data_IF_750097476624
#
_entry.id   IF_750097476624
#
_cell.length_a   1.000
_cell.length_b   1.000
_cell.length_c   1.000
_cell.angle_alpha   90.00
_cell.angle_beta   90.00
_cell.angle_gamma   90.00
#
_symmetry.space_group_name_H-M   'P 1'
#
loop_
_entity.id
_entity.type
_entity.pdbx_description
1 polymer ?
#
# COMPACT_ATOMS: atom_id res chain seq x y z
N UNK A 1 3.78 6.22 -1.33
CA UNK A 1 4.71 6.21 -3.12
C UNK A 1 5.04 7.78 -3.29
N UNK A 2 5.71 7.32 -4.90
CA UNK A 2 6.21 8.52 -5.14
C UNK A 2 5.01 10.03 -5.59
N UNK A 3 4.11 9.18 -5.73
CA UNK A 3 2.44 10.43 -6.15
C UNK A 3 1.53 9.12 -5.40
N UNK A 4 0.74 10.24 -4.74
CA UNK A 4 -0.32 9.54 -4.29
C UNK A 4 -1.91 9.82 -5.09
N UNK A 5 -1.56 10.72 -6.07
CA UNK A 5 -2.72 10.91 -7.10
C UNK A 5 -3.43 9.93 -7.81
N UNK A 6 -4.76 9.15 -8.11
CA UNK A 6 -5.43 8.67 -8.78
C UNK A 6 -4.73 9.39 -10.54
N UNK A 7 -5.32 10.95 -10.57
CA UNK A 7 -4.54 10.99 -11.74
C UNK A 7 -4.11 12.99 -11.48
N UNK A 8 -3.33 12.79 -12.40
CA UNK A 8 -2.77 14.42 -12.45
C UNK A 8 -3.43 15.35 -12.09
N UNK A 9 -3.49 16.57 -12.29
CA UNK A 9 -4.50 17.79 -12.58
C UNK A 9 -4.52 17.94 -13.85
N UNK A 10 -3.63 17.13 -14.60
CA UNK A 10 -3.88 17.14 -16.16
C UNK A 10 -4.76 16.02 -16.54
N UNK A 11 -5.58 15.28 -15.76
CA UNK A 11 -6.07 13.95 -16.46
C UNK A 11 -5.13 13.07 -16.87
N UNK A 12 -3.58 12.70 -16.71
CA UNK A 12 -3.07 12.22 -17.04
C UNK A 12 -2.41 10.82 -15.46
N UNK A 13 -2.37 10.08 -15.93
CA UNK A 13 -2.18 8.63 -15.11
C UNK A 13 -0.67 9.41 -14.64
N UNK A 14 -0.11 9.25 -13.29
CA UNK A 14 0.69 9.76 -12.51
C UNK A 14 2.34 9.08 -12.47
N UNK A 15 2.41 8.28 -13.30
CA UNK A 15 3.75 7.07 -13.61
C UNK A 15 4.64 8.02 -13.83
N UNK A 16 4.21 9.52 -14.37
CA UNK A 16 5.78 10.62 -15.29
C UNK A 16 6.17 11.88 -14.33
N UNK A 17 5.66 11.44 -13.07
CA UNK A 17 5.52 12.76 -12.18
C UNK A 17 7.57 12.98 -11.63
N UNK A 18 7.33 13.59 -11.32
CA UNK A 18 8.86 14.05 -10.69
C UNK A 18 9.10 13.34 -9.65
N UNK A 19 8.06 13.35 -8.30
CA UNK A 19 8.38 12.40 -7.51
C UNK A 19 8.56 10.62 -7.62
N UNK A 20 8.24 10.25 -8.80
CA UNK A 20 8.09 8.75 -9.27
C UNK A 20 9.48 8.52 -9.57
N UNK A 21 9.84 9.78 -10.82
CA UNK A 21 11.29 9.72 -10.95
C UNK A 21 12.47 9.41 -10.13
N UNK A 22 12.42 10.62 -9.14
CA UNK A 22 13.62 10.68 -8.12
C UNK A 22 13.23 9.27 -6.93
N UNK A 23 12.04 8.76 -6.80
CA UNK A 23 12.08 7.57 -6.49
C UNK A 23 13.02 6.03 -7.23
N UNK A 24 12.68 6.05 -8.41
CA UNK A 24 12.85 5.45 -9.20
C UNK A 24 14.74 5.73 -9.37
N UNK A 25 15.10 6.70 -9.26
CA UNK A 25 16.39 6.94 -9.11
C UNK A 25 16.89 6.82 -7.60
N UNK A 26 16.33 6.67 -6.83
CA UNK A 26 16.97 5.91 -5.47
C UNK A 26 17.51 4.56 -5.43
N UNK A 27 16.17 3.77 -6.18
CA UNK A 27 16.51 2.27 -6.28
C UNK A 27 17.62 2.43 -7.67
N UNK A 28 17.32 2.87 -8.63
CA UNK A 28 18.97 2.97 -9.50
C UNK A 28 20.51 2.81 -8.48
N UNK A 29 20.40 4.07 -7.97
CA UNK A 29 21.59 4.80 -6.90
C UNK A 29 21.90 3.49 -6.62
N UNK A 30 20.84 2.82 -6.10
CA UNK A 30 21.27 1.47 -5.10
C UNK A 30 21.85 0.33 -5.09
N UNK A 31 21.58 0.26 -7.06
CA UNK A 31 21.27 -0.45 -7.82
C UNK A 31 23.37 -0.85 -8.19
N UNK A 32 23.69 0.71 -8.55
CA UNK A 32 24.80 1.37 -9.45
C UNK A 32 25.91 1.30 -8.31
N UNK A 33 25.48 1.47 -6.85
CA UNK A 33 26.64 1.15 -5.89
C UNK A 33 26.50 0.28 -4.96
N UNK A 34 26.09 -0.87 -5.51
CA UNK A 34 26.37 -2.15 -5.25
C UNK A 34 25.35 -2.45 -3.89
N UNK A 35 24.24 -1.44 -3.36
CA UNK A 35 23.90 -1.83 -1.91
C UNK A 35 22.78 -3.12 -2.27
N UNK A 36 21.85 -3.33 -2.99
CA UNK A 36 21.18 -3.81 -3.00
C UNK A 36 21.41 -5.45 -3.22
N UNK A 37 20.65 -6.11 -2.80
CA UNK A 37 20.95 -7.68 -2.31
C UNK A 37 21.40 -8.56 -4.14
N UNK A 38 22.44 -8.56 -4.50
CA UNK A 38 22.64 -9.38 -5.56
C UNK A 38 20.97 -10.10 -6.12
N UNK A 39 21.06 -11.02 -5.61
CA UNK A 39 19.75 -11.77 -5.81
C UNK A 39 18.53 -11.34 -5.95
N UNK A 40 17.57 -9.51 -5.55
CA UNK A 40 16.83 -9.53 -5.14
C UNK A 40 15.86 -9.30 -6.35
N UNK A 41 15.88 -9.74 -7.34
CA UNK A 41 14.73 -9.70 -8.28
C UNK A 41 14.35 -11.45 -8.17
N UNK A 42 15.04 -12.20 -7.60
CA UNK A 42 14.38 -14.00 -7.91
C UNK A 42 14.40 -14.24 -5.74
N UNK A 43 14.50 -13.33 -4.99
CA UNK A 43 14.25 -13.35 -3.64
C UNK A 43 12.71 -13.65 -3.26
N UNK A 44 12.01 -14.62 -3.08
CA UNK A 44 11.16 -14.38 -2.20
C UNK A 44 11.08 -13.36 -1.25
N UNK A 45 9.70 -13.06 -1.40
CA UNK A 45 9.34 -11.75 0.74
C UNK A 45 9.62 -13.14 2.02
N UNK A 46 9.48 -14.37 2.31
CA UNK A 46 10.31 -14.82 3.53
C UNK A 46 11.35 -15.40 3.11
N UNK A 47 12.53 -15.32 1.81
CA UNK A 47 13.59 -15.44 1.61
C UNK A 47 14.22 -14.14 2.53
N UNK A 48 13.69 -12.69 1.74
CA UNK A 48 14.25 -12.04 2.12
C UNK A 48 14.16 -11.35 3.54
N UNK A 49 13.03 -11.79 4.52
CA UNK A 49 12.89 -12.15 5.88
C UNK A 49 14.10 -12.55 6.89
N UNK A 50 14.67 -14.10 6.22
CA UNK A 50 15.40 -14.36 6.81
C UNK A 50 16.74 -13.90 6.10
N UNK A 51 17.10 -13.32 5.17
CA UNK A 51 18.44 -13.01 5.06
C UNK A 51 18.74 -11.90 5.87
N UNK A 52 17.98 -10.65 6.43
CA UNK A 52 17.85 -10.22 7.36
C UNK A 52 17.62 -10.43 8.62
N UNK A 53 17.11 -11.64 8.78
CA UNK A 53 17.80 -11.99 10.63
C UNK A 53 18.82 -12.61 10.30
N UNK A 54 19.22 -13.14 9.51
CA UNK A 54 21.33 -13.64 9.04
C UNK A 54 21.82 -12.78 9.23
N UNK A 55 21.49 -11.43 9.22
CA UNK A 55 22.58 -10.36 9.23
C UNK A 55 23.11 -10.10 7.75
N UNK A 56 22.24 -10.26 6.66
CA UNK A 56 23.07 -10.42 5.46
C UNK A 56 22.36 -9.27 4.72
N UNK A 57 21.30 -8.21 5.11
CA UNK A 57 20.88 -6.85 5.22
C UNK A 57 20.38 -5.96 6.22
N UNK A 58 21.07 -4.60 5.97
CA UNK A 58 21.14 -3.82 7.09
C UNK A 58 19.49 -3.27 7.35
N UNK A 59 18.77 -3.24 5.89
CA UNK A 59 17.57 -3.10 5.99
C UNK A 59 16.74 -3.72 5.19
N UNK A 60 15.58 -4.11 5.50
CA UNK A 60 14.26 -4.50 4.63
C UNK A 60 12.84 -3.55 5.04
N UNK A 61 12.24 -3.51 3.74
CA UNK A 61 10.96 -2.66 3.58
C UNK A 61 9.89 -4.02 3.81
N UNK A 62 9.38 -4.22 4.73
CA UNK A 62 8.45 -5.07 4.91
C UNK A 62 7.15 -4.52 6.09
N UNK A 63 6.18 -5.53 5.95
CA UNK A 63 5.25 -5.47 7.05
C UNK A 63 4.84 -6.09 8.53
N UNK A 64 4.33 -5.22 9.32
CA UNK A 64 4.53 -5.70 11.15
C UNK A 64 4.22 -7.42 10.73
N UNK A 65 3.79 -7.98 9.89
CA UNK A 65 3.72 -9.46 10.27
C UNK A 65 4.88 -10.25 10.28
N UNK A 66 5.93 -9.41 10.15
CA UNK A 66 7.06 -10.13 10.34
C UNK A 66 7.72 -10.02 11.98
N UNK A 67 7.37 -9.34 13.13
CA UNK A 67 7.13 -9.09 14.09
C UNK A 67 7.26 -10.73 14.78
N UNK A 68 6.14 -10.97 14.54
CA UNK A 68 5.77 -12.02 15.16
C UNK A 68 6.84 -13.37 14.76
N UNK A 69 7.25 -13.58 13.49
CA UNK A 69 7.82 -14.25 12.99
C UNK A 69 9.11 -14.08 13.63
N UNK A 70 9.95 -13.25 13.68
CA UNK A 70 11.14 -12.94 13.96
C UNK A 70 11.10 -12.83 15.84
N UNK A 71 10.19 -12.60 16.32
CA UNK A 71 10.32 -12.83 17.47
C UNK A 71 10.45 -14.29 18.02
N UNK A 72 9.42 -15.39 17.37
CA UNK A 72 9.70 -16.75 17.47
C UNK A 72 10.36 -17.60 16.98
N UNK A 73 11.48 -16.96 15.85
CA UNK A 73 12.29 -17.62 15.19
C UNK A 73 14.28 -17.18 15.76
N UNK A 74 14.18 -15.86 15.69
CA UNK A 74 15.36 -15.74 16.61
C UNK A 74 15.33 -14.31 17.35
N UNK A 75 14.89 -14.53 18.10
CA UNK A 75 14.68 -13.71 20.25
C UNK A 75 15.93 -13.09 20.12
N UNK A 76 16.87 -12.90 20.10
CA UNK A 76 18.37 -12.47 20.29
C UNK A 76 17.87 -11.54 18.23
N UNK A 77 17.32 -11.65 17.94
CA UNK A 77 17.59 -10.42 16.75
C UNK A 77 17.33 -9.09 17.37
N UNK A 78 18.62 -8.14 17.19
CA UNK A 78 18.52 -6.96 17.43
C UNK A 78 18.16 -6.20 16.51
N UNK A 79 16.74 -5.38 16.16
CA UNK A 79 16.31 -4.48 14.97
C UNK A 79 15.52 -3.49 15.43
N UNK A 80 15.06 -2.50 14.90
CA UNK A 80 14.23 -1.09 15.34
C UNK A 80 13.13 -1.11 13.94
N UNK A 81 12.18 -0.77 14.33
CA UNK A 81 11.49 -0.01 13.41
C UNK A 81 11.34 1.18 12.68
N UNK A 82 11.47 1.67 11.68
CA UNK A 82 12.13 3.14 11.26
C UNK A 82 10.77 3.68 9.99
N UNK A 83 10.42 4.62 9.81
CA UNK A 83 9.65 5.02 8.72
C UNK A 83 10.38 4.79 7.34
N UNK A 84 9.59 4.70 6.23
CA UNK A 84 10.15 4.59 5.08
C UNK A 84 11.12 6.31 4.97
N UNK A 85 12.42 6.29 4.33
CA UNK A 85 13.15 7.62 4.02
C UNK A 85 12.01 8.44 2.78
N UNK A 86 12.10 9.53 3.44
CA UNK A 86 12.00 10.55 2.24
C UNK A 86 12.56 12.06 2.38
N UNK A 87 12.74 12.31 0.87
CA UNK A 87 13.65 13.38 0.65
C UNK A 87 13.19 14.49 1.50
N UNK A 88 14.51 15.11 2.05
CA UNK A 88 14.27 16.61 3.49
C UNK A 88 12.79 17.65 2.63
N UNK A 89 12.50 17.72 3.34
CA UNK A 89 11.19 18.70 3.45
C UNK A 89 9.78 18.03 3.03
N UNK A 90 10.04 16.77 2.81
CA UNK A 90 9.00 16.22 2.29
C UNK A 90 8.55 15.42 3.66
N UNK A 91 6.70 16.10 3.58
CA UNK A 91 6.00 15.17 4.68
C UNK A 91 5.90 13.17 4.44
N UNK A 92 6.25 12.29 5.30
CA UNK A 92 6.17 11.07 5.26
C UNK A 92 4.64 11.18 5.66
N UNK A 93 3.88 10.46 4.03
CA UNK A 93 2.44 9.88 4.34
C UNK A 93 2.41 8.40 3.65
N UNK A 94 1.84 7.72 4.06
CA UNK A 94 1.13 6.73 3.38
C UNK A 94 -0.31 6.42 3.13
N UNK A 95 -0.25 6.07 1.88
CA UNK A 95 -1.39 5.42 1.16
C UNK A 95 -2.19 4.45 2.45
N UNK A 96 -3.57 5.04 2.87
CA UNK A 96 -4.54 3.49 3.00
C UNK A 96 -5.50 3.48 2.27
N UNK A 97 -5.80 2.54 2.18
CA UNK A 97 -6.92 2.34 1.46
C UNK A 97 -8.23 2.86 2.33
N UNK A 98 -9.24 3.75 1.49
CA UNK A 98 -10.59 4.37 2.58
C UNK A 98 -11.13 3.15 3.10
N UNK A 99 -12.31 3.97 4.14
CA UNK A 99 -12.21 3.12 4.68
C UNK A 99 -13.26 2.01 4.57
N UNK A 100 -13.21 1.93 2.84
CA UNK A 100 -14.41 0.40 2.41
C UNK A 100 -13.49 -0.30 1.29
N UNK A 101 -12.41 -0.91 2.21
CA UNK A 101 -11.66 -2.19 1.95
C UNK A 101 -12.15 -3.17 2.79
N UNK A 102 -13.22 -3.83 1.73
CA UNK A 102 -13.84 -4.94 2.77
C UNK A 102 -12.96 -6.11 2.46
N UNK A 103 -12.30 -6.70 3.88
CA UNK A 103 -11.21 -7.90 3.76
C UNK A 103 -12.02 -9.28 3.63
N UNK A 104 -13.35 -9.11 4.07
CA UNK A 104 -14.34 -10.27 4.68
C UNK A 104 -15.34 -9.85 3.62
N UNK A 105 -16.15 -10.75 3.22
CA UNK A 105 -17.44 -11.35 3.14
C UNK A 105 -18.19 -12.16 2.91
N UNK A 106 -19.67 -12.07 3.26
CA UNK A 106 -20.12 -13.72 3.17
C UNK A 106 -20.68 -14.17 1.90
N UNK A 107 -20.56 -14.99 0.94
CA UNK A 107 -20.54 -15.47 -0.18
C UNK A 107 -22.29 -15.65 -0.39
N UNK A 108 -22.48 -15.07 -1.29
CA UNK A 108 -24.09 -14.39 -2.00
C UNK A 108 -24.80 -16.37 -1.66
N UNK A 109 -24.38 -17.30 -2.03
CA UNK A 109 -25.06 -18.79 -1.95
C UNK A 109 -24.45 -19.56 -0.71
N UNK A 110 -23.82 -18.67 -0.23
CA UNK A 110 -24.02 -19.51 1.79
C UNK A 110 -25.29 -19.96 1.94
N UNK A 111 -25.08 -21.13 2.55
CA UNK A 111 -26.56 -21.77 3.04
C UNK A 111 -26.76 -21.37 4.36
N UNK A 112 -25.48 -20.93 4.98
CA UNK A 112 -25.32 -20.23 6.47
C UNK A 112 -24.97 -18.74 6.45
N UNK A 113 -25.96 -17.94 5.65
CA UNK A 113 -25.28 -16.73 5.94
C UNK A 113 -25.04 -15.83 7.13
N UNK A 114 -26.33 -16.37 8.09
CA UNK A 114 -26.37 -16.04 9.55
C UNK A 114 -25.14 -16.23 10.43
N UNK A 115 -24.98 -17.63 10.47
CA UNK A 115 -23.74 -17.82 10.97
C UNK A 115 -22.26 -17.35 10.42
N UNK A 116 -22.35 -17.44 9.43
CA UNK A 116 -21.38 -16.50 8.81
C UNK A 116 -20.92 -15.23 9.20
N UNK A 117 -22.27 -14.27 9.32
CA UNK A 117 -22.47 -12.98 10.03
C UNK A 117 -21.95 -13.10 11.48
N UNK A 118 -22.40 -14.03 12.16
CA UNK A 118 -22.07 -13.92 13.77
C UNK A 118 -20.84 -14.27 14.10
N UNK A 119 -19.86 -15.59 12.96
CA UNK A 119 -18.84 -15.71 13.20
C UNK A 119 -18.20 -14.32 12.75
N UNK A 120 -18.51 -13.21 11.52
CA UNK A 120 -17.56 -12.39 11.56
C UNK A 120 -17.73 -11.38 12.65
N UNK A 121 -18.90 -10.81 13.28
CA UNK A 121 -18.93 -10.05 14.75
C UNK A 121 -18.11 -10.78 15.56
N UNK A 122 -18.36 -12.18 15.89
CA UNK A 122 -17.46 -12.63 17.31
C UNK A 122 -15.86 -12.31 16.65
N UNK A 123 -15.27 -12.01 15.71
CA UNK A 123 -13.80 -11.70 16.06
C UNK A 123 -13.66 -9.96 15.87
N UNK A 124 -14.37 -9.03 16.33
CA UNK A 124 -14.29 -8.08 16.73
C UNK A 124 -15.08 -7.83 18.45
N UNK A 125 -15.74 -8.87 18.80
CA UNK A 125 -16.10 -8.77 19.80
C UNK A 125 -15.06 -9.52 21.05
N UNK A 126 -15.06 -8.21 21.87
CA UNK A 126 -13.66 -8.30 22.83
C UNK A 126 -13.72 -9.42 24.34
N UNK A 127 -15.43 -10.12 24.05
CA UNK A 127 -15.70 -10.82 24.49
C UNK A 127 -14.96 -12.63 24.18
N UNK A 128 -14.51 -12.76 23.02
CA UNK A 128 -13.92 -13.73 22.56
C UNK A 128 -12.56 -14.03 22.29
N UNK A 129 -12.07 -12.61 22.51
CA UNK A 129 -10.65 -12.43 23.15
C UNK A 129 -9.98 -12.41 21.35
N UNK A 130 -10.27 -12.39 20.26
CA UNK A 130 -9.57 -12.68 18.86
C UNK A 130 -8.33 -11.29 18.46
N UNK A 131 -9.16 -10.52 18.61
CA UNK A 131 -8.62 -9.12 18.50
C UNK A 131 -7.58 -8.96 19.44
N UNK A 132 -7.53 -9.15 20.71
CA UNK A 132 -6.60 -9.01 22.22
C UNK A 132 -5.70 -10.06 21.99
N UNK A 133 -5.65 -10.98 21.59
CA UNK A 133 -4.82 -12.53 21.75
C UNK A 133 -3.83 -12.17 19.99
N UNK A 134 -4.67 -11.64 19.56
CA UNK A 134 -2.86 -11.34 17.97
C UNK A 134 -2.61 -9.84 17.97
N UNK A 135 -3.17 -8.93 18.72
CA UNK A 135 -2.21 -7.64 19.10
C UNK A 135 -1.59 -8.27 20.61
N UNK A 136 -1.31 -9.08 21.38
CA UNK A 136 -0.78 -9.24 22.08
C UNK A 136 0.29 -10.90 21.28
N UNK A 137 0.27 -11.08 20.73
CA UNK A 137 1.08 -12.04 20.19
C UNK A 137 2.21 -11.11 19.16
N UNK A 138 1.55 -10.01 18.93
CA UNK A 138 2.27 -8.82 17.77
C UNK A 138 1.98 -9.18 16.00
N UNK A 139 0.89 -9.92 16.47
CA UNK A 139 0.50 -10.66 14.43
C UNK A 139 -0.17 -9.35 13.80
N UNK A 140 -1.06 -8.39 14.60
CA UNK A 140 -1.51 -7.29 13.51
C UNK A 140 -1.51 -6.18 14.86
N UNK A 141 -2.19 -5.14 14.00
CA UNK A 141 -2.59 -3.79 15.00
C UNK A 141 -4.16 -4.06 14.77
N UNK A 142 -5.05 -3.95 15.55
CA UNK A 142 -6.13 -3.76 15.38
C UNK A 142 -6.20 -2.70 14.79
N UNK A 143 -7.72 -2.38 14.37
CA UNK A 143 -8.53 -1.46 13.62
C UNK A 143 -9.65 -0.73 14.72
N UNK A 144 -9.82 -1.41 15.76
CA UNK A 144 -10.32 -0.48 17.44
C UNK A 144 -8.99 -0.39 18.41
N UNK A 145 -8.92 1.40 18.55
CA UNK A 145 -7.19 1.93 18.98
C UNK A 145 -7.20 1.41 20.49
N UNK A 146 -8.58 1.21 21.03
CA UNK A 146 -8.60 0.84 22.56
C UNK A 146 -7.98 -0.52 22.96
N UNK A 147 -8.21 -1.23 21.77
CA UNK A 147 -7.84 -2.80 22.01
C UNK A 147 -5.84 -2.66 21.70
N UNK A 148 -5.54 -1.83 20.99
CA UNK A 148 -4.08 -1.59 20.71
C UNK A 148 -3.17 -0.96 22.30
N UNK A 149 -4.04 0.04 22.52
CA UNK A 149 -3.32 0.95 24.04
C UNK A 149 -3.26 0.00 25.29
N UNK A 150 -4.70 -1.37 24.92
CA UNK A 150 -4.91 -2.62 26.04
C UNK A 150 -3.75 -3.37 26.34
N UNK A 151 -3.68 -4.03 25.34
CA UNK A 151 -2.92 -5.05 24.95
C UNK A 151 -2.08 -5.49 23.94
N UNK A 152 -0.88 -4.29 23.13
CA UNK A 152 0.02 -4.47 22.60
C UNK A 152 1.65 -3.57 23.39
N UNK A 153 1.68 -5.03 23.59
CA UNK A 153 3.19 -5.03 24.62
C UNK A 153 4.17 -5.83 24.13
N UNK A 154 3.97 -5.90 22.69
CA UNK A 154 5.52 -5.71 22.00
C UNK A 154 6.16 -4.68 21.27
N UNK A 155 7.38 -4.24 22.03
CA UNK A 155 7.84 -3.18 21.48
C UNK A 155 8.22 -2.47 20.22
N UNK A 156 8.47 -3.70 19.40
CA UNK A 156 8.44 -3.21 17.62
C UNK A 156 7.26 -3.06 17.26
N UNK A 157 6.24 -3.45 17.91
CA UNK A 157 4.65 -3.82 17.16
C UNK A 157 4.39 -2.20 17.66
N UNK A 158 4.80 -1.50 18.59
CA UNK A 158 4.28 -0.21 19.19
C UNK A 158 5.22 0.84 18.35
N UNK A 159 6.14 0.89 18.11
CA UNK A 159 7.00 1.34 16.83
C UNK A 159 6.46 1.29 15.60
N UNK A 160 5.91 0.42 15.29
CA UNK A 160 4.79 0.38 13.93
C UNK A 160 4.04 1.16 14.24
N UNK A 161 3.07 0.80 14.97
CA UNK A 161 1.67 1.78 15.19
C UNK A 161 2.16 2.73 15.51
N UNK A 162 3.05 3.44 16.30
CA UNK A 162 3.53 5.07 16.60
C UNK A 162 3.73 5.72 14.99
N UNK A 163 4.29 4.95 14.01
CA UNK A 163 4.84 5.44 12.37
C UNK A 163 3.79 5.40 11.93
N UNK A 164 2.58 3.97 11.94
CA UNK A 164 1.34 4.11 11.31
C UNK A 164 0.61 5.16 11.83
N UNK A 165 0.58 5.89 12.87
CA UNK A 165 -0.32 7.17 13.11
C UNK A 165 0.38 8.15 13.01
N UNK A 166 1.29 8.66 12.64
CA UNK A 166 1.78 9.48 12.54
C UNK A 166 1.44 9.67 11.11
N UNK A 167 2.04 8.79 10.02
CA UNK A 167 2.41 8.79 8.93
C UNK A 167 0.83 8.32 7.79
N UNK A 168 0.45 7.37 8.66
CA UNK A 168 -0.95 6.88 7.93
C UNK A 168 -1.85 7.73 7.33
N UNK A 169 -2.67 7.87 5.95
CA UNK A 169 -3.80 8.75 5.71
C UNK A 169 -4.61 8.11 5.05
N UNK A 170 -5.79 8.14 5.20
CA UNK A 170 -7.06 7.97 4.37
C UNK A 170 -6.98 8.92 2.81
N UNK A 171 -7.25 7.41 2.01
CA UNK A 171 -6.91 8.43 0.21
C UNK A 171 -8.54 8.50 -0.13
N UNK A 172 -8.73 9.23 -1.48
CA UNK A 172 -10.29 9.25 -1.80
C UNK A 172 -9.86 7.57 -2.55
N UNK A 173 -10.84 6.91 -2.70
CA UNK A 173 -11.69 6.44 -3.59
C UNK A 173 -12.43 6.29 -4.73
N UNK A 174 -12.38 6.19 -5.82
CA UNK A 174 -12.84 5.92 -6.86
C UNK A 174 -14.21 5.53 -6.28
N UNK A 175 -14.80 4.36 -5.69
CA UNK A 175 -15.78 3.52 -5.24
C UNK A 175 -17.08 4.20 -4.80
N UNK A 176 -16.07 5.27 -3.82
CA UNK A 176 -17.15 6.50 -2.79
C UNK A 176 -17.58 7.52 -3.84
N UNK A 177 -16.99 7.98 -5.00
CA UNK A 177 -17.67 9.31 -6.04
C UNK A 177 -17.88 8.81 -6.95
N UNK A 178 -18.01 7.47 -7.47
CA UNK A 178 -18.71 6.74 -8.66
C UNK A 178 -19.36 5.58 -8.45
N UNK A 179 -20.67 5.51 -8.93
CA UNK A 179 -21.17 3.87 -9.09
C UNK A 179 -21.17 3.17 -9.95
N UNK A 180 -20.21 3.78 -10.88
CA UNK A 180 -19.52 2.65 -12.00
C UNK A 180 -17.81 2.21 -11.74
N UNK A 181 -17.25 2.82 -10.81
CA UNK A 181 -16.22 2.56 -10.03
C UNK A 181 -15.68 1.09 -10.08
N UNK A 182 -16.50 0.04 -9.79
CA UNK A 182 -16.41 -1.08 -10.17
C UNK A 182 -16.45 -1.63 -11.25
N UNK A 183 -17.43 -1.72 -12.62
CA UNK A 183 -17.24 -2.19 -13.60
C UNK A 183 -16.51 -1.31 -14.05
N UNK A 184 -15.59 -0.22 -14.37
CA UNK A 184 -14.19 0.45 -14.53
C UNK A 184 -13.61 -0.56 -14.20
N UNK A 185 -13.27 -0.63 -12.68
CA UNK A 185 -11.85 -1.17 -12.68
C UNK A 185 -12.00 -3.10 -13.31
N UNK A 186 -13.64 -3.42 -13.73
CA UNK A 186 -13.19 -4.64 -14.09
C UNK A 186 -12.74 -4.75 -15.88
N UNK A 187 -13.34 -3.38 -16.34
CA UNK A 187 -12.68 -3.46 -18.07
C UNK A 187 -11.36 -2.69 -17.79
N UNK A 188 -10.73 -2.32 -17.14
CA UNK A 188 -8.91 -1.46 -17.33
C UNK A 188 -8.62 -3.01 -17.39
N UNK A 189 -7.88 -3.21 -18.90
CA UNK A 189 -6.81 -3.83 -18.73
C UNK A 189 -5.20 -3.51 -18.38
N UNK A 190 -4.75 -4.66 -17.94
CA UNK A 190 -3.24 -4.74 -17.74
C UNK A 190 -2.49 -3.55 -18.63
N UNK A 191 -1.57 -2.82 -18.81
CA UNK A 191 -0.86 -2.10 -18.70
C UNK A 191 0.78 -2.26 -19.00
N UNK A 192 1.53 -2.65 -20.34
CA UNK A 192 2.73 -3.56 -20.34
C UNK A 192 4.03 -2.49 -20.81
N UNK A 193 5.51 -2.11 -20.50
CA UNK A 193 5.73 -2.70 -18.59
C UNK A 193 4.84 -1.93 -17.91
N UNK A 194 4.56 -2.66 -16.59
CA UNK A 194 3.95 -2.29 -15.43
C UNK A 194 5.27 -1.52 -14.93
N UNK A 195 4.89 -1.21 -14.03
CA UNK A 195 5.66 -0.29 -12.91
C UNK A 195 6.54 -0.98 -12.42
N UNK A 196 6.14 -2.31 -11.92
CA UNK A 196 6.85 -3.83 -11.04
C UNK A 196 7.83 -3.89 -12.18
N UNK A 197 7.70 -3.96 -13.44
CA UNK A 197 8.72 -4.92 -14.58
C UNK A 197 9.64 -3.70 -15.13
N UNK A 198 8.82 -2.55 -14.91
CA UNK A 198 10.51 -1.00 -15.04
C UNK A 198 11.39 -1.26 -13.79
N UNK A 199 10.78 -1.89 -12.75
CA UNK A 199 11.52 -2.17 -11.07
C UNK A 199 12.39 -2.97 -11.79
N UNK A 200 12.13 -4.06 -11.54
CA UNK A 200 12.34 -5.43 -12.19
C UNK A 200 13.75 -4.90 -13.18
N UNK A 201 13.10 -4.17 -14.67
CA UNK A 201 14.26 -3.97 -15.68
C UNK A 201 15.36 -2.97 -14.96
N UNK A 202 15.10 -2.40 -14.00
CA UNK A 202 16.45 -1.33 -13.42
C UNK A 202 17.13 -2.11 -12.36
N UNK A 203 16.57 -2.72 -11.98
CA UNK A 203 17.22 -3.74 -10.97
C UNK A 203 18.52 -4.82 -11.49
N UNK A 204 17.71 -5.02 -12.53
CA UNK A 204 18.63 -6.40 -13.50
C UNK A 204 19.29 -5.68 -14.37
N UNK A 205 19.51 -4.31 -14.28
CA UNK A 205 20.00 -3.14 -15.29
C UNK A 205 19.77 -3.50 -16.97
N UNK A 206 18.16 -4.29 -17.32
CA UNK A 206 18.23 -4.42 -19.03
C UNK A 206 17.14 -2.95 -19.05
N UNK A 207 16.88 -2.17 -18.03
CA UNK A 207 16.55 -0.66 -18.30
C UNK A 207 17.38 -0.10 -17.68
N UNK A 208 17.87 0.95 -18.49
CA UNK A 208 18.42 2.34 -18.50
C UNK A 208 17.87 3.54 -18.48
N UNK A 209 16.78 3.74 -19.28
CA UNK A 209 16.53 5.06 -19.46
C UNK A 209 14.60 4.49 -18.70
N UNK A 210 14.83 4.47 -17.91
CA UNK A 210 13.57 4.40 -16.99
C UNK A 210 12.53 5.48 -17.28
N UNK A 211 13.08 7.18 -17.62
CA UNK A 211 12.42 8.13 -17.51
C UNK A 211 11.34 7.96 -18.74
N UNK A 212 11.62 7.48 -20.15
CA UNK A 212 11.19 7.19 -20.99
C UNK A 212 10.07 5.99 -20.51
N UNK A 213 10.11 5.18 -20.03
CA UNK A 213 9.93 4.03 -19.75
C UNK A 213 7.84 4.18 -18.74
N UNK A 214 8.55 5.56 -17.70
CA UNK A 214 7.32 6.09 -17.02
C UNK A 214 6.61 6.48 -17.88
N UNK A 215 7.13 7.65 -19.06
CA UNK A 215 6.97 8.60 -19.84
C UNK A 215 5.73 7.47 -20.72
N UNK A 216 6.22 6.46 -20.89
CA UNK A 216 5.34 5.52 -21.81
C UNK A 216 4.09 4.77 -20.98
N UNK A 217 4.39 4.28 -19.78
CA UNK A 217 3.36 3.66 -18.88
C UNK A 217 2.36 4.67 -18.57
N UNK A 218 2.78 6.04 -18.14
CA UNK A 218 1.82 7.21 -18.34
C UNK A 218 0.65 7.22 -19.38
N UNK A 219 1.10 7.13 -20.71
CA UNK A 219 0.59 7.36 -21.53
C UNK A 219 -0.12 6.46 -22.38
N UNK A 220 0.13 5.33 -21.83
CA UNK A 220 -0.44 4.17 -21.98
C UNK A 220 -1.93 3.76 -21.17
N UNK A 221 -1.26 3.95 -19.88
CA UNK A 221 -1.91 3.99 -18.96
C UNK A 221 -3.49 4.78 -19.05
N UNK A 222 -3.05 5.58 -19.17
CA UNK A 222 -3.99 7.43 -19.92
C UNK A 222 -4.48 6.95 -21.03
N UNK A 223 -4.61 6.45 -21.42
CA UNK A 223 -5.44 6.01 -22.81
C UNK A 223 -6.11 5.05 -22.56
N UNK A 224 -5.39 3.60 -21.77
CA UNK A 224 -6.53 2.44 -21.09
C UNK A 224 -7.45 3.12 -20.15
N UNK A 225 -7.30 3.77 -19.18
CA UNK A 225 -8.54 4.54 -18.36
C UNK A 225 -9.56 5.52 -19.16
N UNK A 226 -8.73 5.75 -20.31
CA UNK A 226 -10.19 6.50 -21.19
C UNK A 226 -10.87 5.81 -21.61
N UNK A 227 -10.72 5.03 -22.40
CA UNK A 227 -11.24 3.67 -23.04
C UNK A 227 -12.22 2.89 -22.22
N UNK A 228 -11.87 2.46 -20.91
CA UNK A 228 -12.34 1.99 -19.83
C UNK A 228 -13.38 2.84 -19.63
N UNK A 229 -13.29 4.00 -18.94
CA UNK A 229 -14.10 4.67 -18.73
C UNK A 229 -15.51 5.14 -19.59
N UNK A 230 -14.88 5.32 -21.08
CA UNK A 230 -16.21 5.40 -22.32
C UNK A 230 -16.75 4.46 -22.17
N UNK A 231 -16.43 3.01 -22.00
CA UNK A 231 -16.71 1.68 -21.95
C UNK A 231 -17.62 1.28 -21.23
N UNK A 232 -17.75 1.58 -20.25
CA UNK A 232 -18.73 1.33 -18.80
C UNK A 232 -19.48 2.93 -19.32
N UNK A 233 -19.32 4.13 -19.55
CA UNK A 233 -19.98 5.03 -19.23
C UNK A 233 -19.89 5.77 -17.87
N UNK A 234 -18.68 5.84 -17.61
CA UNK A 234 -18.32 6.83 -16.20
C UNK A 234 -17.47 8.10 -16.98
N UNK A 235 -18.01 8.98 -16.33
CA UNK A 235 -17.56 10.40 -16.32
C UNK A 235 -15.36 10.19 -15.59
N UNK A 236 -14.65 10.11 -17.16
CA UNK A 236 -13.20 10.43 -16.80
C UNK A 236 -12.75 11.27 -15.83
N UNK A 237 -13.84 12.44 -15.65
CA UNK A 237 -13.13 13.13 -14.54
C UNK A 237 -13.06 12.83 -12.76
N UNK A 238 -13.72 11.38 -12.82
CA UNK A 238 -14.29 10.92 -12.17
C UNK A 238 -13.08 10.36 -10.86
N UNK A 239 -12.13 10.34 -11.88
CA UNK A 239 -10.94 9.74 -11.27
C UNK A 239 -9.88 10.91 -10.56
N UNK A 240 -10.12 12.48 -11.12
CA UNK A 240 -9.59 13.23 -10.96
C UNK A 240 -10.00 14.08 -8.99
N UNK A 241 -8.84 14.08 -8.07
CA UNK A 241 -9.59 14.31 -6.78
C UNK A 241 -8.60 15.78 -6.69
N UNK A 242 -8.89 16.77 -7.24
CA UNK A 242 -8.22 17.83 -7.14
C UNK A 242 -8.27 18.99 -6.10
N UNK A 243 -9.17 18.70 -4.58
CA UNK A 243 -9.12 18.71 -3.32
C UNK A 243 -8.24 18.26 -2.79
N UNK A 244 -7.47 16.81 -3.07
CA UNK A 244 -7.06 15.91 -1.93
C UNK A 244 -5.78 16.95 -2.08
N UNK A 245 -5.55 17.12 -0.17
CA UNK A 245 -3.94 17.38 0.52
C UNK A 245 -3.70 15.66 1.15
N UNK A 246 -2.87 14.79 0.26
CA UNK A 246 -2.14 13.87 0.65
C UNK A 246 -1.60 13.96 2.10
N UNK A 247 -1.60 15.42 3.03
CA UNK A 247 -1.20 15.27 4.34
C UNK A 247 -2.21 15.03 5.57
N UNK A 248 -3.25 14.50 4.82
CA UNK A 248 -4.36 14.46 5.63
C UNK A 248 -5.17 13.47 5.13
N UNK A 249 -6.21 13.07 5.84
CA UNK A 249 -7.22 12.26 5.90
C UNK A 249 -8.24 12.78 4.77
N UNK A 250 -8.97 12.28 3.75
CA UNK A 250 -10.09 12.06 2.81
C UNK A 250 -11.10 11.75 3.12
N UNK A 251 -11.97 12.43 3.85
CA UNK A 251 -13.29 12.35 4.39
C UNK A 251 -14.60 12.66 3.47
N UNK A 252 -15.92 12.36 4.17
CA UNK A 252 -16.47 12.23 3.28
C UNK A 252 -17.09 14.01 3.16
N UNK A 253 -16.59 15.17 3.91
CA UNK A 253 -16.86 16.43 3.53
C UNK A 253 -16.08 16.70 2.63
N UNK A 254 -14.66 16.19 2.05
CA UNK A 254 -14.06 16.33 0.76
C UNK A 254 -15.23 15.84 -0.28
N UNK A 255 -15.37 14.63 -0.31
CA UNK A 255 -16.28 13.85 -1.23
C UNK A 255 -17.68 14.62 -1.87
N UNK A 256 -18.03 15.89 -0.78
CA UNK A 256 -19.51 16.43 -1.17
C UNK A 256 -19.07 17.91 -1.67
N UNK A 257 -17.43 18.32 -1.26
CA UNK A 257 -17.28 19.13 -2.55
C UNK A 257 -16.64 18.74 -4.02
N UNK A 258 -16.46 17.71 -3.88
CA UNK A 258 -16.46 17.39 -5.71
C UNK A 258 -18.11 17.06 -6.17
N UNK A 259 -19.33 17.56 -6.19
CA UNK A 259 -20.58 17.10 -6.41
C UNK A 259 -20.67 18.43 -7.32
#
# INVERSE_FOLDING_TARGET
AATQKVLTDNGVAPYDSKEMNEALGLIKGLVDDGSIHPDTINISAPEARELFAQGQAAFLCQGMWCVSQWDANYPDLNYGVMAVPVPDGVTNTYVQAGELSPWMGIYKQSKHPKEAAEYLMALYDEQYGYQQSNVESGSFVSCIPEINEKYMTNEHMKQYYTIAEETSRVVPTLVKRDEKANDFYAEVKDVQPSLGAIVQGIISQSITDYDSALKTLANDTTTEWKRASEAVGMDYSSLEFPNWDATKDYTDADYETLK
#
